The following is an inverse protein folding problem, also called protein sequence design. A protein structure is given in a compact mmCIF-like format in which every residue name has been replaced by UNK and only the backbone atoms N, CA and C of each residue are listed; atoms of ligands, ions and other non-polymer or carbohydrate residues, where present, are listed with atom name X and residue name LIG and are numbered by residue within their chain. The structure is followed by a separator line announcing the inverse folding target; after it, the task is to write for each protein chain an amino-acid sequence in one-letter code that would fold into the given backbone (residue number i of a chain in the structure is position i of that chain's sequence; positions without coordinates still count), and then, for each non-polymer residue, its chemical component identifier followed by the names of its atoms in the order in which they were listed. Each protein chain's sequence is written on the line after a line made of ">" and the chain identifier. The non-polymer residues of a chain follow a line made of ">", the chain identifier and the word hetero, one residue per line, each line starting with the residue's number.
data_IF_201987497967
#
_entry.id   IF_201987497967
#
_cell.length_a   1.000
_cell.length_b   1.000
_cell.length_c   1.000
_cell.angle_alpha   90.00
_cell.angle_beta   90.00
_cell.angle_gamma   90.00
#
_symmetry.space_group_name_H-M   'P 1'
#
loop_
_entity.id
_entity.type
_entity.pdbx_description
1 polymer ?
#
# COMPACT_ATOMS: atom_id res chain seq x y z
N UNK A 1 37.58 5.70 15.55
CA UNK A 1 36.17 4.68 16.01
C UNK A 1 35.12 5.11 15.04
N UNK A 2 34.62 4.70 14.54
CA UNK A 2 33.63 4.62 13.74
C UNK A 2 32.41 4.38 14.50
N UNK A 3 31.71 5.45 14.92
CA UNK A 3 31.10 5.83 15.30
C UNK A 3 29.85 4.71 14.22
N UNK A 4 29.53 3.44 14.27
CA UNK A 4 28.25 3.14 13.90
C UNK A 4 27.01 3.86 14.20
N UNK A 5 26.90 5.08 13.51
CA UNK A 5 25.74 5.68 13.63
C UNK A 5 24.57 4.66 13.36
N UNK A 6 24.54 3.80 14.27
CA UNK A 6 23.36 2.91 13.85
C UNK A 6 21.95 4.50 13.99
N UNK A 7 22.33 4.72 12.66
CA UNK A 7 20.98 5.40 12.34
C UNK A 7 20.02 3.86 12.51
N UNK A 8 19.45 3.78 13.47
CA UNK A 8 18.42 3.14 13.18
C UNK A 8 17.21 3.78 12.20
N UNK A 9 17.57 3.24 11.17
CA UNK A 9 16.63 3.21 10.05
C UNK A 9 15.51 2.16 10.75
N UNK A 10 14.10 2.98 11.60
CA UNK A 10 12.84 2.17 11.69
C UNK A 10 12.77 1.31 10.79
N UNK A 11 12.88 -0.31 10.78
CA UNK A 11 12.12 -1.22 9.93
C UNK A 11 10.91 -0.49 10.32
N UNK A 12 10.43 -0.99 8.58
CA UNK A 12 9.60 -0.83 7.93
C UNK A 12 8.35 -1.40 8.86
N UNK A 13 7.33 -0.82 9.37
CA UNK A 13 6.55 -2.03 9.93
C UNK A 13 5.71 -3.08 9.07
N UNK A 14 4.91 -4.18 9.62
CA UNK A 14 4.42 -5.59 8.79
C UNK A 14 3.28 -4.43 8.76
N UNK A 15 2.44 -5.22 7.40
CA UNK A 15 0.97 -4.69 7.53
C UNK A 15 0.13 -4.63 8.45
N UNK A 16 0.35 -6.25 9.03
CA UNK A 16 -0.50 -5.97 10.37
C UNK A 16 -0.35 -5.10 11.24
N UNK A 17 1.04 -4.72 11.59
CA UNK A 17 1.10 -3.64 12.56
C UNK A 17 0.55 -2.27 12.05
N UNK A 18 0.23 -2.35 10.91
CA UNK A 18 -0.31 -1.00 10.33
C UNK A 18 -1.87 -1.11 10.88
N UNK A 19 -2.27 -1.87 11.32
CA UNK A 19 -3.77 -2.20 11.31
C UNK A 19 -4.05 -1.05 12.69
N UNK A 20 -5.42 -0.07 12.41
CA UNK A 20 -5.84 0.94 13.54
C UNK A 20 -4.85 2.32 12.71
N UNK A 21 -4.00 2.20 12.27
CA UNK A 21 -3.04 3.41 11.91
C UNK A 21 -2.78 3.87 10.92
N UNK A 22 -2.82 2.63 9.80
CA UNK A 22 -2.83 3.19 8.31
C UNK A 22 -3.73 2.24 7.78
N UNK A 23 -4.12 2.73 6.61
CA UNK A 23 -4.88 2.38 5.33
C UNK A 23 -3.76 1.87 4.54
N UNK A 24 -3.50 0.92 3.64
CA UNK A 24 -2.63 0.49 2.99
C UNK A 24 -3.08 0.21 1.49
N UNK A 25 -2.23 0.23 0.65
CA UNK A 25 -2.71 0.43 -0.85
C UNK A 25 -1.42 -0.78 -1.30
N UNK A 26 -1.80 -1.92 -1.35
CA UNK A 26 -1.07 -3.00 -2.13
C UNK A 26 -0.96 -2.75 -3.65
N UNK A 27 0.41 -2.90 -4.24
CA UNK A 27 0.35 -2.91 -5.49
C UNK A 27 1.33 -3.58 -6.32
N UNK A 28 0.85 -5.10 -6.52
CA UNK A 28 1.32 -6.07 -6.76
C UNK A 28 1.97 -5.93 -8.62
N UNK A 29 2.98 -6.62 -8.60
CA UNK A 29 3.30 -6.67 -10.24
C UNK A 29 4.78 -7.59 -10.19
N UNK A 30 4.64 -8.37 -11.17
CA UNK A 30 5.71 -9.68 -11.80
C UNK A 30 7.44 -8.72 -11.46
N UNK A 31 7.61 -7.61 -11.80
CA UNK A 31 8.61 -6.88 -11.72
C UNK A 31 8.34 -5.37 -11.69
N UNK A 32 9.70 -4.64 -11.74
CA UNK A 32 9.41 -3.12 -12.23
C UNK A 32 9.09 -2.28 -12.99
N UNK A 33 9.25 -3.29 -13.80
CA UNK A 33 8.72 -2.60 -15.57
C UNK A 33 7.90 -3.03 -16.04
N UNK A 34 6.64 -3.63 -15.03
CA UNK A 34 5.38 -3.55 -15.55
C UNK A 34 4.73 -1.97 -15.84
N UNK A 35 3.97 -2.18 -17.24
CA UNK A 35 3.43 -1.30 -17.34
C UNK A 35 2.47 -0.23 -16.45
N UNK A 36 1.32 -1.02 -15.69
CA UNK A 36 0.28 -1.06 -15.06
C UNK A 36 0.83 -0.30 -13.67
N UNK A 37 1.97 -0.85 -13.29
CA UNK A 37 2.74 -0.48 -12.19
C UNK A 37 2.77 0.65 -12.63
N UNK A 38 3.77 1.12 -13.30
CA UNK A 38 4.27 2.82 -13.93
C UNK A 38 3.25 3.81 -13.92
N UNK A 39 2.20 3.19 -14.42
CA UNK A 39 0.71 4.05 -14.44
C UNK A 39 0.48 4.35 -13.03
N UNK A 40 0.03 2.82 -12.12
CA UNK A 40 -0.62 3.08 -10.56
C UNK A 40 0.68 4.04 -9.57
N UNK A 41 2.32 4.15 -10.09
CA UNK A 41 2.70 5.05 -9.20
C UNK A 41 2.82 6.33 -9.72
N UNK A 42 2.63 6.47 -11.38
CA UNK A 42 2.51 7.99 -11.37
C UNK A 42 0.92 8.66 -10.65
N UNK A 43 -0.29 7.87 -11.06
CA UNK A 43 -1.56 8.52 -10.09
C UNK A 43 -1.05 8.41 -8.82
N UNK A 44 -0.54 7.34 -8.13
CA UNK A 44 -0.02 7.82 -6.58
C UNK A 44 0.99 9.20 -6.16
N UNK A 45 1.92 9.17 -7.19
CA UNK A 45 2.44 10.36 -7.55
C UNK A 45 2.02 11.91 -7.45
N UNK A 46 0.40 12.00 -8.12
CA UNK A 46 -0.12 13.19 -8.49
C UNK A 46 -0.97 13.08 -7.28
N UNK A 47 -1.32 12.19 -7.05
CA UNK A 47 -2.65 12.18 -5.45
C UNK A 47 -1.61 12.34 -4.53
N UNK A 48 -0.30 11.90 -4.06
CA UNK A 48 0.39 11.90 -2.82
C UNK A 48 -0.35 12.77 -1.73
N UNK A 49 -0.48 14.03 -1.83
CA UNK A 49 -0.92 15.34 -0.56
C UNK A 49 -1.98 14.39 -0.12
N UNK A 50 -2.79 14.10 -1.42
CA UNK A 50 -4.46 13.59 -0.75
C UNK A 50 -4.45 12.09 -0.18
N UNK A 51 -3.25 11.51 -0.60
CA UNK A 51 -3.01 10.31 0.10
C UNK A 51 -2.58 10.03 1.37
N UNK A 52 -1.78 11.34 1.68
CA UNK A 52 -0.80 11.26 2.93
C UNK A 52 -2.07 11.56 3.89
N UNK A 53 -3.16 13.05 3.64
CA UNK A 53 -4.28 13.40 4.10
C UNK A 53 -4.89 12.03 4.89
N UNK A 54 -5.52 11.30 4.53
CA UNK A 54 -5.87 9.69 4.89
C UNK A 54 -5.30 8.69 5.26
N UNK A 55 -4.09 8.67 5.69
CA UNK A 55 -3.20 8.06 6.06
C UNK A 55 -2.85 6.55 5.29
N UNK A 56 -2.70 6.91 4.21
CA UNK A 56 -2.46 5.48 3.02
C UNK A 56 -1.24 5.79 3.08
N UNK A 57 -0.61 4.37 3.02
CA UNK A 57 0.67 3.81 3.44
C UNK A 57 0.74 2.88 1.63
N UNK A 58 1.67 2.67 0.96
CA UNK A 58 1.79 1.96 -0.20
C UNK A 58 2.89 1.11 0.28
N UNK A 59 2.74 -0.01 -0.04
CA UNK A 59 3.12 -1.51 -0.33
C UNK A 59 3.44 -2.45 -1.43
N UNK A 60 4.66 -2.24 -2.16
CA UNK A 60 4.45 -2.86 -3.48
C UNK A 60 5.56 -4.26 -3.24
N UNK A 61 4.64 -4.86 -4.19
CA UNK A 61 5.16 -6.37 -4.40
C UNK A 61 5.94 -6.58 -5.32
N UNK A 62 7.31 -6.67 -5.67
CA UNK A 62 7.52 -6.58 -7.16
C UNK A 62 8.50 -7.51 -7.46
N UNK A 63 7.61 -8.90 -7.73
CA UNK A 63 8.31 -9.98 -7.53
C UNK A 63 8.55 -11.05 -6.28
N UNK A 64 9.88 -11.53 -5.47
CA UNK A 64 10.01 -11.36 -4.42
C UNK A 64 10.41 -10.56 -3.62
N UNK A 65 10.18 -8.97 -3.68
CA UNK A 65 10.78 -8.05 -3.24
C UNK A 65 9.32 -6.94 -2.48
N UNK A 66 9.93 -6.68 -1.38
CA UNK A 66 8.98 -5.81 -1.07
C UNK A 66 9.20 -4.82 -0.65
N UNK A 67 8.67 -3.38 -0.83
CA UNK A 67 8.72 -2.07 -0.38
C UNK A 67 7.55 -1.51 0.28
N UNK A 68 8.46 -0.95 1.25
CA UNK A 68 7.11 -0.32 2.07
C UNK A 68 6.40 -1.24 3.58
N UNK A 69 6.79 -2.22 3.43
CA UNK A 69 6.59 -3.09 4.24
C UNK A 69 7.53 -4.13 4.82
N UNK A 70 7.55 -4.76 5.84
CA UNK A 70 8.86 -6.07 6.66
C UNK A 70 7.90 -7.20 6.25
N UNK A 71 7.00 -7.68 5.50
CA UNK A 71 6.49 -8.27 5.57
C UNK A 71 7.33 -9.27 4.13
N UNK A 72 7.25 -10.59 4.23
CA UNK A 72 8.12 -11.29 2.90
C UNK A 72 6.85 -11.33 2.05
N UNK A 73 7.53 -11.03 0.29
CA UNK A 73 6.71 -11.21 -0.85
C UNK A 73 5.55 -12.73 -0.54
N UNK A 74 6.19 -13.78 -0.56
CA UNK A 74 5.42 -14.77 -0.28
C UNK A 74 4.09 -15.02 1.07
N UNK A 75 4.70 -13.85 2.14
CA UNK A 75 3.79 -14.20 3.30
C UNK A 75 2.44 -12.89 2.54
N UNK A 76 2.76 -12.08 1.93
CA UNK A 76 1.53 -11.13 1.23
C UNK A 76 1.27 -11.78 0.10
N UNK A 77 1.65 -12.68 -0.65
CA UNK A 77 0.92 -12.96 -1.65
C UNK A 77 0.15 -14.02 -1.28
N UNK A 78 0.55 -15.09 -0.35
CA UNK A 78 -0.25 -15.96 0.27
C UNK A 78 -1.74 -15.69 0.53
N UNK A 79 -1.29 -14.44 2.06
CA UNK A 79 -2.17 -13.85 2.75
C UNK A 79 -3.44 -13.13 1.85
N UNK A 80 -3.41 -12.38 0.83
CA UNK A 80 -4.27 -12.03 -0.33
C UNK A 80 -4.39 -12.09 -1.46
N UNK A 81 -4.03 -13.85 -1.69
CA UNK A 81 -3.72 -14.04 -2.61
C UNK A 81 -3.82 -13.33 -4.20
N UNK A 82 -2.40 -13.41 -4.01
CA UNK A 82 -2.11 -12.00 -4.83
C UNK A 82 -1.73 -13.50 -6.80
N UNK A 83 -2.45 -13.04 -7.54
CA UNK A 83 -2.24 -13.37 -8.98
C UNK A 83 -0.42 -13.05 -9.44
N UNK A 84 0.00 -13.78 -10.17
CA UNK A 84 1.05 -13.31 -10.79
C UNK A 84 1.12 -12.08 -11.68
N UNK A 85 0.13 -11.82 -11.99
CA UNK A 85 -0.28 -10.63 -12.99
C UNK A 85 -0.65 -9.40 -12.19
N UNK A 86 -0.14 -8.06 -12.26
CA UNK A 86 -0.43 -6.91 -11.51
C UNK A 86 -1.70 -6.92 -10.99
N UNK A 87 -1.68 -6.80 -9.45
CA UNK A 87 -3.20 -6.50 -9.21
C UNK A 87 -2.97 -5.39 -7.96
N UNK A 88 -4.03 -4.39 -7.75
CA UNK A 88 -3.85 -3.61 -6.28
C UNK A 88 -4.69 -3.51 -5.46
N UNK A 89 -4.55 -3.70 -4.23
CA UNK A 89 -5.79 -3.93 -3.31
C UNK A 89 -5.46 -2.77 -2.36
N UNK A 90 -6.76 -1.84 -1.85
CA UNK A 90 -7.13 -1.31 -0.82
C UNK A 90 -7.47 -1.74 0.17
N UNK A 91 -6.64 -1.86 1.61
CA UNK A 91 -7.41 -2.49 3.05
C UNK A 91 -7.50 -1.23 3.82
N UNK A 92 -8.65 -1.06 4.01
CA UNK A 92 -8.61 -0.23 5.37
C UNK A 92 -7.92 0.05 6.81
N UNK A 93 -7.89 0.64 7.66
CA UNK A 93 -7.44 0.79 9.38
C UNK A 93 -8.01 -0.57 9.80
N UNK A 94 -9.01 -0.93 9.75
CA UNK A 94 -9.71 -2.15 10.37
C UNK A 94 -9.25 -3.36 9.50
N UNK A 95 -7.96 -3.63 8.94
CA UNK A 95 -7.21 -4.46 8.02
C UNK A 95 -8.07 -5.46 7.05
N UNK A 96 -9.26 -4.68 6.80
CA UNK A 96 -10.35 -5.68 5.62
C UNK A 96 -9.75 -4.81 3.98
N UNK A 97 -9.38 -5.93 3.86
CA UNK A 97 -10.10 -5.71 2.12
C UNK A 97 -11.19 -4.64 1.53
N UNK A 98 -11.09 -3.76 0.81
CA UNK A 98 -12.33 -2.81 0.56
C UNK A 98 -12.41 -2.92 -1.09
N UNK A 99 -10.82 -3.00 -1.71
CA UNK A 99 -11.11 -2.81 -3.00
C UNK A 99 -10.12 -3.62 -3.51
N UNK A 100 -10.21 -4.21 -4.90
CA UNK A 100 -9.56 -5.14 -5.41
C UNK A 100 -9.42 -4.91 -6.99
N UNK A 101 -8.21 -4.37 -7.76
CA UNK A 101 -8.53 -4.49 -9.13
C UNK A 101 -7.01 -5.06 -9.97
N UNK A 102 -7.65 -5.41 -10.75
CA UNK A 102 -6.11 -6.35 -12.29
C UNK A 102 -5.82 -4.80 -12.85
N UNK A 103 -6.55 -3.79 -12.65
CA UNK A 103 -5.83 -2.43 -13.27
C UNK A 103 -5.22 -1.61 -12.30
N UNK A 104 -4.32 -0.60 -12.73
CA UNK A 104 -4.61 0.46 -11.73
C UNK A 104 -5.96 1.03 -11.34
N UNK A 105 -5.85 1.80 -9.87
CA UNK A 105 -6.67 2.65 -9.54
C UNK A 105 -6.57 4.03 -9.64
N UNK A 106 -7.82 4.31 -10.80
CA UNK A 106 -7.89 5.65 -10.39
C UNK A 106 -8.18 6.59 -9.06
N UNK A 107 -6.93 7.82 -9.28
CA UNK A 107 -7.19 8.44 -8.28
C UNK A 107 -8.61 8.96 -7.25
N UNK A 108 -9.28 9.13 -8.30
CA UNK A 108 -11.04 9.00 -7.67
C UNK A 108 -11.88 8.08 -7.20
N UNK A 109 -11.59 7.04 -7.87
CA UNK A 109 -12.01 5.55 -7.00
C UNK A 109 -11.18 5.65 -5.28
N UNK A 110 -9.98 5.79 -5.42
CA UNK A 110 -9.84 5.89 -3.89
C UNK A 110 -9.91 6.80 -2.94
N UNK A 111 -9.95 7.78 -3.74
CA UNK A 111 -10.34 9.24 -2.64
C UNK A 111 -12.09 8.52 -2.71
N UNK A 112 -12.71 8.38 -3.16
CA UNK A 112 -14.26 8.25 -3.01
C UNK A 112 -14.35 7.10 -2.07
N UNK A 113 -14.15 6.02 -2.35
CA UNK A 113 -13.77 4.52 -1.47
C UNK A 113 -13.56 4.97 0.00
N UNK A 114 -12.48 5.63 0.04
CA UNK A 114 -11.95 6.01 1.56
C UNK A 114 -12.38 7.33 2.80
N UNK A 115 -12.99 8.20 1.75
CA UNK A 115 -13.86 8.88 2.29
C UNK A 115 -15.19 8.45 3.04
N UNK A 116 -15.58 7.21 1.99
CA UNK A 116 -16.90 6.53 2.65
C UNK A 116 -16.32 5.95 3.29
N UNK A 117 -15.41 5.19 4.24
CA UNK A 117 -15.29 4.47 5.42
C UNK A 117 -15.75 5.45 6.80
N UNK A 118 -16.22 4.10 7.47
CA UNK A 118 -16.75 4.89 8.74
C UNK A 118 -15.90 5.94 9.51
N UNK A 119 -14.23 5.64 9.63
CA UNK A 119 -13.58 6.54 10.39
C UNK A 119 -13.45 7.81 10.00
N UNK A 120 -13.26 7.78 8.37
CA UNK A 120 -13.25 8.90 7.66
C UNK A 120 -14.79 9.76 7.45
N UNK A 121 -15.79 9.20 7.47
CA UNK A 121 -17.04 9.95 7.26
C UNK A 121 -17.26 10.35 9.09
N UNK A 122 -16.98 10.05 10.29
CA UNK A 122 -17.00 10.26 11.71
C UNK A 122 -15.94 11.34 11.67
N UNK A 123 -14.91 12.11 10.85
CA UNK A 123 -14.08 13.15 11.04
C UNK A 123 -12.81 12.39 11.85
N UNK A 124 -12.90 11.59 11.85
CA UNK A 124 -11.20 10.55 12.10
C UNK A 124 -10.37 10.29 10.89
N UNK A 125 -9.30 10.40 10.73
CA UNK A 125 -8.46 10.01 9.84
C UNK A 125 -8.52 8.64 9.29
#
# INVERSE_FOLDING_TARGET
>A
MSILLAVALAASPTIAQMKWERRVLIVAAPSGEDVSLREQRGILADWKVKADARDLSIVEVLGDQVRGAADTAAQIRRKYRLPAAFTAILIGKDGGEKLRSATPFPAAALEATIDAMPMRRAGQR
#
